data_IF_697837656965
#
_entry.id   IF_697837656965
#
_cell.length_a   1.000
_cell.length_b   1.000
_cell.length_c   1.000
_cell.angle_alpha   90.00
_cell.angle_beta   90.00
_cell.angle_gamma   90.00
#
_symmetry.space_group_name_H-M   'P 1'
#
loop_
_entity.id
_entity.type
_entity.pdbx_description
1 polymer ?
#
# COMPACT_ATOMS: atom_id res chain seq x y z
N UNK A 1 26.00 24.65 -8.45
CA UNK A 1 25.02 24.19 -7.21
C UNK A 1 24.58 23.13 -7.35
N UNK A 2 25.78 21.86 -6.68
CA UNK A 2 25.58 20.65 -6.89
C UNK A 2 23.58 20.45 -6.13
N UNK A 3 22.76 19.89 -6.87
CA UNK A 3 21.72 19.26 -6.72
C UNK A 3 22.06 18.04 -5.89
N UNK A 4 22.55 18.26 -4.51
CA UNK A 4 22.49 17.12 -3.38
C UNK A 4 21.29 16.07 -3.32
N UNK A 5 21.40 15.56 -4.73
CA UNK A 5 20.38 14.44 -4.82
C UNK A 5 20.85 13.81 -3.53
N UNK A 6 19.90 13.96 -2.26
CA UNK A 6 19.48 13.08 -0.85
C UNK A 6 19.33 11.73 -1.61
N UNK A 7 20.08 11.05 -1.57
CA UNK A 7 19.75 9.65 -1.93
C UNK A 7 18.47 8.74 -0.35
N UNK A 8 17.47 9.26 -0.68
CA UNK A 8 16.66 8.71 0.42
C UNK A 8 16.90 7.65 0.85
N UNK A 9 17.69 7.02 1.72
CA UNK A 9 18.09 5.49 1.56
C UNK A 9 16.91 5.08 2.45
N UNK A 10 15.53 4.64 1.74
CA UNK A 10 14.81 3.88 2.79
C UNK A 10 15.19 2.61 3.43
N UNK A 11 15.51 2.77 4.40
CA UNK A 11 16.45 1.92 5.43
C UNK A 11 15.74 0.76 6.45
N UNK A 12 14.46 0.68 5.82
CA UNK A 12 13.26 -0.25 6.22
C UNK A 12 13.09 -1.49 5.22
N UNK A 13 13.13 -1.57 4.31
CA UNK A 13 13.18 -2.48 3.07
C UNK A 13 12.65 -2.56 2.34
N UNK A 14 11.69 -3.55 1.40
CA UNK A 14 11.21 -3.73 0.44
C UNK A 14 9.71 -4.05 0.77
N UNK A 15 8.63 -3.48 0.14
CA UNK A 15 7.38 -3.88 0.35
C UNK A 15 6.58 -4.33 -1.61
N UNK A 16 6.11 -5.53 -0.82
CA UNK A 16 5.29 -5.47 -2.31
C UNK A 16 4.37 -5.79 -1.97
N UNK A 17 3.74 -5.08 -3.17
CA UNK A 17 2.07 -4.46 -3.77
C UNK A 17 1.67 -5.33 -4.49
N UNK A 18 0.38 -6.27 -3.86
CA UNK A 18 -0.33 -6.99 -4.35
C UNK A 18 -1.54 -6.18 -4.77
N UNK A 19 -2.32 -6.80 -6.22
CA UNK A 19 -3.52 -6.41 -6.78
C UNK A 19 -3.92 -7.60 -6.89
N UNK A 20 -5.56 -7.24 -6.04
CA UNK A 20 -6.35 -8.56 -6.08
C UNK A 20 -7.09 -7.85 -7.61
N UNK A 21 -6.76 -8.89 -8.79
CA UNK A 21 -8.06 -8.91 -9.71
C UNK A 21 -8.63 -9.98 -9.56
N UNK A 22 -10.28 -9.34 -10.21
CA UNK A 22 -10.85 -10.42 -10.44
C UNK A 22 -10.84 -10.82 -11.62
N UNK A 23 -10.62 -12.11 -11.87
CA UNK A 23 -10.69 -12.99 -13.28
C UNK A 23 -11.90 -13.27 -13.59
N UNK A 24 -12.39 -12.77 -14.79
CA UNK A 24 -13.52 -12.99 -15.51
C UNK A 24 -13.65 -13.81 -16.27
N UNK A 25 -14.50 -14.73 -16.59
CA UNK A 25 -14.79 -15.80 -18.03
C UNK A 25 -14.60 -14.82 -19.31
N UNK A 26 -14.87 -15.54 -20.50
CA UNK A 26 -15.77 -14.86 -21.25
C UNK A 26 -16.68 -15.09 -21.57
N UNK A 27 -17.50 -15.53 -20.68
CA UNK A 27 -18.88 -15.28 -20.05
C UNK A 27 -19.37 -14.27 -19.55
N UNK A 28 -18.61 -13.09 -18.91
CA UNK A 28 -18.56 -12.59 -17.89
C UNK A 28 -18.57 -12.76 -16.11
N UNK A 29 -18.44 -14.22 -15.97
CA UNK A 29 -18.80 -14.91 -14.63
C UNK A 29 -17.20 -14.21 -14.23
N UNK A 30 -17.66 -14.23 -13.03
CA UNK A 30 -16.36 -14.39 -11.84
C UNK A 30 -15.75 -16.04 -12.05
N UNK A 31 -14.42 -15.81 -11.96
CA UNK A 31 -14.05 -17.34 -11.97
C UNK A 31 -13.07 -17.09 -10.40
N UNK A 32 -12.41 -16.44 -10.21
CA UNK A 32 -11.94 -16.20 -8.78
C UNK A 32 -11.08 -15.04 -8.64
N UNK A 33 -10.50 -14.38 -7.52
CA UNK A 33 -10.06 -13.76 -7.50
C UNK A 33 -8.72 -13.78 -6.99
N UNK A 34 -7.19 -13.03 -8.04
CA UNK A 34 -6.21 -13.52 -7.85
C UNK A 34 -5.09 -12.63 -7.86
N UNK A 35 -4.61 -12.83 -6.56
CA UNK A 35 -3.61 -11.79 -5.41
C UNK A 35 -2.43 -11.93 -6.69
N UNK A 36 -1.81 -10.65 -7.40
CA UNK A 36 -0.88 -10.43 -8.53
C UNK A 36 0.09 -9.77 -7.98
N UNK A 37 1.01 -9.85 -7.73
CA UNK A 37 2.28 -8.91 -6.67
C UNK A 37 2.70 -8.24 -8.42
N UNK A 38 2.06 -6.98 -8.23
CA UNK A 38 2.80 -6.24 -9.13
C UNK A 38 4.15 -5.61 -9.17
N UNK A 39 4.69 -5.38 -8.25
CA UNK A 39 5.92 -4.71 -7.73
C UNK A 39 6.30 -4.32 -6.15
N UNK A 40 8.15 -5.07 -6.24
CA UNK A 40 8.61 -4.78 -5.08
C UNK A 40 9.04 -3.13 -4.85
N UNK A 41 8.94 -2.42 -3.92
CA UNK A 41 8.94 -1.07 -3.75
C UNK A 41 9.76 -0.79 -2.91
N UNK A 42 10.52 -0.21 -2.59
CA UNK A 42 11.84 0.66 -1.09
C UNK A 42 10.96 0.91 -0.55
N UNK A 43 10.93 1.15 0.92
CA UNK A 43 9.47 2.02 1.63
C UNK A 43 10.66 2.45 3.47
N UNK A 44 9.94 3.42 3.82
CA UNK A 44 10.81 3.64 4.84
C UNK A 44 9.35 3.89 6.25
N UNK A 45 9.58 3.61 7.24
CA UNK A 45 8.48 3.25 8.19
C UNK A 45 8.04 4.95 8.72
N UNK A 46 7.14 5.55 8.38
CA UNK A 46 7.11 6.81 9.26
C UNK A 46 6.08 6.53 10.58
N UNK A 47 6.59 7.73 11.83
CA UNK A 47 5.64 7.67 12.43
C UNK A 47 3.92 8.07 12.20
N UNK A 48 3.22 7.38 12.25
CA UNK A 48 1.38 7.72 12.52
C UNK A 48 1.23 9.31 13.72
N UNK A 49 0.92 10.54 13.05
CA UNK A 49 0.64 11.54 13.56
C UNK A 49 -0.68 11.41 14.36
N UNK A 50 -1.34 11.77 15.54
CA UNK A 50 -2.29 11.79 15.72
C UNK A 50 -3.46 12.21 14.92
N UNK A 51 -3.54 13.25 14.08
CA UNK A 51 -3.90 13.63 13.13
C UNK A 51 -4.83 12.39 12.38
N UNK A 52 -3.47 11.91 11.55
CA UNK A 52 -4.02 10.83 10.83
C UNK A 52 -4.24 10.19 11.27
N UNK A 53 -4.19 9.38 12.89
CA UNK A 53 -5.11 8.59 13.28
C UNK A 53 -6.72 9.19 13.77
N UNK A 54 -6.94 10.19 13.72
CA UNK A 54 -8.25 10.87 13.86
C UNK A 54 -9.00 11.22 12.64
N UNK A 55 -8.22 10.91 11.28
CA UNK A 55 -8.48 10.99 10.10
C UNK A 55 -9.29 9.78 9.52
N UNK A 56 -8.25 8.72 10.19
CA UNK A 56 -8.64 7.36 10.18
C UNK A 56 -10.10 6.91 10.48
N UNK A 57 -10.07 7.39 12.40
CA UNK A 57 -11.00 6.42 12.78
C UNK A 57 -12.30 8.01 11.64
N UNK A 58 -12.14 8.56 11.55
CA UNK A 58 -13.36 9.31 10.83
C UNK A 58 -13.86 8.42 10.37
N UNK A 59 -13.43 7.87 9.37
CA UNK A 59 -13.94 6.96 8.21
C UNK A 59 -13.73 5.44 8.99
N UNK A 60 -13.96 5.27 9.93
CA UNK A 60 -14.27 3.47 10.65
C UNK A 60 -12.87 2.76 9.78
N UNK A 61 -11.83 3.46 9.65
CA UNK A 61 -10.72 2.77 9.53
C UNK A 61 -9.55 2.68 10.25
N UNK A 62 -8.93 1.75 10.69
CA UNK A 62 -7.65 1.52 11.53
C UNK A 62 -6.63 2.00 10.98
N UNK A 63 -5.69 3.45 11.15
CA UNK A 63 -4.48 3.60 10.73
C UNK A 63 -3.77 3.20 11.70
N UNK A 64 -2.87 1.72 10.86
CA UNK A 64 -2.15 0.51 11.53
C UNK A 64 -0.71 1.00 11.22
N UNK A 65 -0.17 1.58 10.47
CA UNK A 65 1.25 1.73 10.26
C UNK A 65 1.08 2.83 8.59
N UNK A 66 2.14 3.96 8.58
CA UNK A 66 2.07 5.09 7.97
C UNK A 66 3.81 4.48 6.90
N UNK A 67 3.79 4.50 5.56
CA UNK A 67 4.77 4.60 4.91
C UNK A 67 5.39 5.48 3.59
N UNK A 68 6.64 5.53 3.94
CA UNK A 68 6.95 6.58 2.83
C UNK A 68 7.70 5.47 1.71
N UNK A 69 6.73 5.91 0.30
CA UNK A 69 8.04 5.02 -0.68
C UNK A 69 7.63 6.05 -1.99
N UNK A 70 8.75 5.22 -2.50
CA UNK A 70 9.14 6.24 -4.11
C UNK A 70 8.00 6.20 -4.74
N UNK A 71 7.54 7.28 -5.19
CA UNK A 71 6.14 7.42 -6.70
C UNK A 71 6.67 6.49 -7.35
N UNK A 72 5.45 5.61 -7.47
CA UNK A 72 5.41 4.40 -8.80
C UNK A 72 4.43 4.79 -9.09
N UNK A 73 4.61 5.13 -11.08
CA UNK A 73 3.87 5.37 -11.53
C UNK A 73 2.02 4.37 -11.66
N UNK A 74 2.68 3.18 -11.37
CA UNK A 74 1.26 1.86 -11.25
C UNK A 74 0.14 2.44 -10.32
N UNK A 75 0.25 3.48 -9.08
CA UNK A 75 -0.64 4.06 -8.11
C UNK A 75 -1.00 5.29 -8.93
N UNK A 76 -0.89 6.11 -10.11
CA UNK A 76 -1.61 6.32 -10.31
C UNK A 76 -3.09 6.41 -11.38
N UNK A 77 -3.01 5.04 -11.96
CA UNK A 77 -4.00 4.59 -12.79
C UNK A 77 -5.04 3.48 -11.79
N UNK A 78 -4.57 2.97 -10.91
CA UNK A 78 -5.01 1.92 -10.13
C UNK A 78 -5.71 2.58 -9.15
N UNK A 79 -6.91 2.66 -8.78
CA UNK A 79 -7.86 2.37 -7.14
C UNK A 79 -7.09 1.87 -6.34
N UNK A 80 -6.53 2.56 -4.71
CA UNK A 80 -5.67 2.20 -4.01
C UNK A 80 -6.13 1.68 -3.27
N UNK A 81 -7.89 1.23 -3.48
CA UNK A 81 -8.41 0.66 -2.88
C UNK A 81 -8.51 -1.20 -2.99
N UNK A 82 -8.08 -1.38 -4.39
CA UNK A 82 -7.95 -2.81 -5.02
C UNK A 82 -6.60 -3.53 -4.50
N UNK A 83 -5.75 -2.66 -4.20
CA UNK A 83 -4.12 -2.62 -3.53
C UNK A 83 -3.73 -3.14 -2.14
N UNK A 84 -3.02 -3.91 -2.25
CA UNK A 84 -2.60 -4.76 -1.17
C UNK A 84 -1.51 -4.93 -0.57
N UNK A 85 -0.64 -4.23 0.41
CA UNK A 85 0.29 -4.06 0.48
C UNK A 85 1.08 -5.24 1.43
N UNK A 86 1.52 -6.07 0.94
CA UNK A 86 2.07 -7.27 2.21
C UNK A 86 3.74 -6.98 2.36
N UNK A 87 3.79 -6.90 3.82
CA UNK A 87 5.02 -6.55 4.56
C UNK A 87 5.37 -7.48 5.74
N UNK A 88 6.27 -8.16 5.23
CA UNK A 88 6.75 -9.08 6.22
C UNK A 88 5.96 -10.15 6.46
N UNK A 89 5.18 -10.52 5.79
CA UNK A 89 3.78 -11.66 5.89
C UNK A 89 2.95 -10.98 6.70
N UNK A 90 2.82 -9.92 6.66
CA UNK A 90 1.11 -9.25 7.05
C UNK A 90 0.77 -8.55 5.57
N UNK A 91 -0.64 -9.18 5.62
CA UNK A 91 -1.09 -8.09 4.93
C UNK A 91 -1.55 -6.87 5.77
N UNK A 92 -1.38 -5.54 4.32
CA UNK A 92 -2.26 -4.02 4.98
C UNK A 92 -2.95 -3.25 3.91
N UNK A 93 -4.14 -3.18 4.05
CA UNK A 93 -4.68 -2.23 3.23
C UNK A 93 -4.36 -0.48 3.04
N UNK A 94 -4.93 -0.36 1.67
CA UNK A 94 -4.44 1.18 1.81
C UNK A 94 -5.27 2.23 2.00
N UNK A 95 -5.54 2.93 3.09
CA UNK A 95 -6.51 3.81 3.42
C UNK A 95 -6.76 4.97 2.81
N UNK A 96 -5.38 5.45 2.66
CA UNK A 96 -5.10 6.55 1.57
C UNK A 96 -3.52 6.64 1.20
N UNK A 97 -3.32 7.78 0.09
CA UNK A 97 -2.24 7.05 -0.51
C UNK A 97 -2.21 9.20 -1.01
N UNK A 98 -1.05 9.69 -0.49
CA UNK A 98 -0.55 10.87 -0.46
C UNK A 98 0.44 11.23 -1.18
N UNK A 99 0.79 11.81 -2.77
CA UNK A 99 2.11 12.15 -3.56
C UNK A 99 2.41 13.65 -2.98
N UNK A 100 3.68 13.41 -2.75
CA UNK A 100 4.17 14.94 -2.65
C UNK A 100 5.78 14.50 -3.31
N UNK A 101 5.57 15.18 -4.59
CA UNK A 101 6.70 15.47 -5.08
C UNK A 101 7.15 14.40 -6.12
N UNK A 102 8.21 13.59 -5.32
CA UNK A 102 9.18 12.15 -5.94
C UNK A 102 9.03 10.95 -5.03
N UNK A 103 7.80 11.40 -3.47
CA UNK A 103 8.04 10.01 -2.57
C UNK A 103 6.31 10.33 -2.47
N UNK A 104 6.05 8.90 -2.18
CA UNK A 104 4.51 8.53 -2.14
C UNK A 104 4.27 8.12 -0.37
N UNK A 105 3.44 8.94 0.35
CA UNK A 105 3.24 8.57 1.82
C UNK A 105 1.47 7.50 1.52
N UNK A 106 1.73 6.18 1.91
CA UNK A 106 0.44 5.09 2.31
C UNK A 106 0.35 4.88 3.74
N UNK A 107 -1.06 5.46 3.66
CA UNK A 107 -1.66 5.30 5.03
C UNK A 107 -1.97 3.98 4.94
N UNK A 108 -1.68 2.70 6.01
CA UNK A 108 -2.04 1.24 6.02
C UNK A 108 -2.90 1.34 6.89
N UNK A 109 -3.46 0.46 6.92
CA UNK A 109 -4.84 -0.28 7.90
C UNK A 109 -3.98 -1.50 7.48
N UNK A 110 -3.43 -1.91 8.78
CA UNK A 110 -3.64 -3.84 8.86
C UNK A 110 -4.83 -4.73 8.61
N UNK A 111 -5.26 -5.34 7.07
CA UNK A 111 -6.08 -6.30 7.28
C UNK A 111 -5.53 -7.57 7.96
N UNK A 112 -6.15 -7.98 9.37
CA UNK A 112 -6.56 -9.18 9.73
C UNK A 112 -6.68 -10.30 8.67
N UNK A 113 -5.62 -10.82 8.51
CA UNK A 113 -5.76 -12.17 7.63
C UNK A 113 -6.90 -13.13 8.21
N UNK A 114 -7.99 -12.90 7.19
CA UNK A 114 -8.92 -14.29 7.55
C UNK A 114 -8.20 -14.97 7.10
N UNK A 115 -7.07 -15.88 7.25
CA UNK A 115 -6.86 -16.72 7.14
C UNK A 115 -7.09 -17.74 8.62
N UNK A 116 -8.82 -17.36 8.82
CA UNK A 116 -8.96 -18.72 8.93
C UNK A 116 -9.10 -20.13 7.71
N UNK A 117 -8.73 -20.42 7.66
CA UNK A 117 -8.53 -22.16 7.06
C UNK A 117 -7.35 -23.03 7.67
N UNK A 118 -7.52 -24.02 8.98
CA UNK A 118 -7.17 -25.03 9.25
C UNK A 118 -6.30 -26.06 9.85
#
# INVERSE_FOLDING_TARGET
MAIEQHRKTFNDGLVSVKESNTIRNSTKKVIGRKNVEIIKLRFSELSCREADIQFAESIDKKLDMKIETLYAPMFKNKDVDSLTIELRGHSYSIIKADRLKNSMYLYLQKVGGLDDTE
#
